data_IF_872258935305
#
_entry.id   IF_872258935305
#
_cell.length_a   1.000
_cell.length_b   1.000
_cell.length_c   1.000
_cell.angle_alpha   90.00
_cell.angle_beta   90.00
_cell.angle_gamma   90.00
#
_symmetry.space_group_name_H-M   'P 1'
#
loop_
_entity.id
_entity.type
_entity.pdbx_description
1 polymer ?
#
# COMPACT_ATOMS: atom_id res chain seq x y z
N UNK A 1 -2.15 17.63 -6.79
CA UNK A 1 -3.02 17.38 -5.35
C UNK A 1 -2.81 16.16 -4.96
N UNK A 2 -3.64 15.70 -3.30
CA UNK A 2 -3.45 14.18 -3.53
C UNK A 2 -5.07 13.26 -4.63
N UNK A 3 -5.89 14.74 -4.49
CA UNK A 3 -7.35 14.54 -5.34
C UNK A 3 -7.12 14.72 -7.16
N UNK A 4 -5.89 15.16 -7.27
CA UNK A 4 -5.44 15.12 -8.90
C UNK A 4 -5.31 12.85 -9.31
N UNK A 5 -6.10 12.52 -10.01
CA UNK A 5 -6.54 11.78 -10.74
C UNK A 5 -5.24 11.14 -11.24
N UNK A 6 -4.35 11.98 -12.31
CA UNK A 6 -2.87 11.31 -12.70
C UNK A 6 -1.77 11.23 -11.58
N UNK A 7 -1.95 11.89 -10.51
CA UNK A 7 -0.93 11.89 -9.66
C UNK A 7 -0.64 10.76 -8.96
N UNK A 8 -1.41 9.55 -8.55
CA UNK A 8 -0.76 8.45 -8.31
C UNK A 8 -1.74 7.34 -9.00
N UNK A 9 -0.86 6.34 -9.68
CA UNK A 9 -1.40 5.50 -10.32
C UNK A 9 -0.25 4.23 -10.14
N UNK A 10 0.17 3.83 -8.99
CA UNK A 10 0.76 2.91 -8.56
C UNK A 10 0.28 2.63 -7.22
N UNK A 11 -0.30 3.18 -6.45
CA UNK A 11 -0.94 2.93 -5.01
C UNK A 11 -2.15 3.42 -4.97
N UNK A 12 -3.18 2.87 -4.20
CA UNK A 12 -4.50 3.13 -3.95
C UNK A 12 -4.23 3.81 -3.14
N UNK A 13 -4.46 5.12 -2.56
CA UNK A 13 -4.41 6.15 -1.77
C UNK A 13 -5.59 6.23 -0.73
N UNK A 14 -6.63 5.29 -1.04
CA UNK A 14 -7.70 5.10 -0.29
C UNK A 14 -8.04 3.42 0.49
N UNK A 15 -6.88 2.66 0.03
CA UNK A 15 -7.27 1.47 0.34
C UNK A 15 -7.32 1.02 1.65
N UNK A 16 -6.87 1.96 2.73
CA UNK A 16 -6.94 2.03 4.34
C UNK A 16 -8.87 2.21 4.63
N UNK A 17 -9.13 2.83 4.11
CA UNK A 17 -10.71 3.19 4.02
C UNK A 17 -11.50 2.07 3.99
N UNK A 18 -10.91 1.17 3.31
CA UNK A 18 -11.84 -0.31 3.19
C UNK A 18 -12.32 -1.18 4.90
N UNK A 19 -11.27 -0.38 6.00
CA UNK A 19 -11.71 -0.71 7.02
C UNK A 19 -12.66 -0.13 7.83
N UNK A 20 -12.61 1.11 7.78
CA UNK A 20 -13.31 2.73 8.33
C UNK A 20 -14.68 1.32 8.44
N UNK A 21 -15.44 2.35 9.07
CA UNK A 21 -16.60 2.07 10.17
C UNK A 21 -17.91 2.87 8.93
N UNK A 22 -17.54 3.84 8.05
CA UNK A 22 -18.25 4.17 7.43
C UNK A 22 -17.60 4.53 5.77
N UNK A 23 -18.45 4.67 4.89
CA UNK A 23 -17.90 5.03 3.36
C UNK A 23 -17.76 3.47 2.67
N UNK A 24 -17.75 3.57 1.26
CA UNK A 24 -17.65 2.40 0.73
C UNK A 24 -17.44 1.02 1.09
N UNK A 25 -16.14 0.49 1.21
CA UNK A 25 -15.75 -0.69 2.23
C UNK A 25 -16.66 -1.07 3.12
N UNK A 26 -17.21 0.27 4.23
CA UNK A 26 -18.59 -0.37 4.92
C UNK A 26 -19.92 -0.88 4.20
N UNK A 27 -20.69 -0.14 3.33
CA UNK A 27 -21.45 -0.45 2.64
C UNK A 27 -21.33 -1.71 2.08
N UNK A 28 -19.71 -2.06 0.76
CA UNK A 28 -19.99 -3.27 0.43
C UNK A 28 -20.33 -4.72 1.15
N UNK A 29 -19.58 -4.33 2.07
CA UNK A 29 -19.58 -5.22 3.80
C UNK A 29 -20.95 -5.70 4.10
N UNK A 30 -21.76 -4.40 4.00
CA UNK A 30 -23.30 -4.40 4.59
C UNK A 30 -23.97 -5.85 3.52
N UNK A 31 -23.55 -5.42 2.01
CA UNK A 31 -23.88 -6.16 0.75
C UNK A 31 -23.51 -7.49 0.95
N UNK A 32 -22.48 -7.97 2.18
CA UNK A 32 -21.91 -9.51 1.74
C UNK A 32 -21.04 -9.51 1.02
N UNK A 33 -20.42 -8.45 0.51
CA UNK A 33 -19.09 -8.34 -0.43
C UNK A 33 -18.35 -8.26 0.51
N UNK A 34 -17.17 -9.29 0.45
CA UNK A 34 -15.77 -9.29 1.03
C UNK A 34 -15.20 -8.35 0.88
N UNK A 35 -14.42 -7.17 1.90
CA UNK A 35 -13.56 -6.58 1.19
C UNK A 35 -12.00 -6.42 2.01
N UNK A 36 -11.00 -6.33 1.32
CA UNK A 36 -9.97 -6.38 2.26
C UNK A 36 -8.92 -5.05 1.77
N UNK A 37 -8.46 -4.56 2.66
CA UNK A 37 -7.41 -3.50 2.74
C UNK A 37 -6.29 -3.62 1.77
N UNK A 38 -5.71 -2.52 0.50
CA UNK A 38 -4.44 -2.52 -0.31
C UNK A 38 -3.76 -1.79 0.48
N UNK A 39 -4.10 -1.18 1.95
CA UNK A 39 -3.51 -0.44 3.17
C UNK A 39 -4.29 -0.67 3.80
N UNK A 40 -3.28 -2.21 4.89
CA UNK A 40 -3.71 -2.37 6.24
C UNK A 40 -2.92 -2.28 7.23
N UNK A 41 -3.32 -1.59 8.07
CA UNK A 41 -2.83 -0.89 9.08
C UNK A 41 -2.83 -1.33 10.69
N UNK A 42 -2.06 -1.44 11.49
CA UNK A 42 -1.57 -2.17 12.52
C UNK A 42 -0.82 -1.42 13.23
N UNK A 43 -0.93 -1.74 15.16
CA UNK A 43 -0.02 -1.38 15.99
C UNK A 43 1.22 -2.50 15.93
N UNK A 44 2.73 -1.93 16.28
CA UNK A 44 3.45 -2.72 16.84
C UNK A 44 4.67 -2.38 17.57
N UNK A 45 5.42 -3.02 18.37
CA UNK A 45 6.13 -2.31 18.76
C UNK A 45 7.93 -2.71 17.81
N UNK A 46 8.95 -2.26 17.23
CA UNK A 46 9.89 -2.69 16.32
C UNK A 46 10.97 -2.34 17.08
N UNK A 47 12.34 -3.47 16.98
CA UNK A 47 13.35 -3.26 17.04
C UNK A 47 14.56 -3.04 16.23
N UNK A 48 15.13 -1.67 16.51
CA UNK A 48 16.08 -2.01 15.23
C UNK A 48 17.72 -1.65 15.71
N UNK A 49 18.59 -2.32 15.09
CA UNK A 49 19.62 -1.98 16.16
C UNK A 49 20.20 -0.75 16.01
N UNK A 50 20.31 0.08 15.40
CA UNK A 50 20.85 1.09 14.80
C UNK A 50 19.91 2.28 16.23
N UNK A 51 18.51 1.86 16.65
CA UNK A 51 18.19 2.82 17.72
C UNK A 51 18.61 1.96 19.27
N UNK A 52 18.92 0.62 19.19
CA UNK A 52 19.39 0.65 20.15
C UNK A 52 20.79 0.75 20.87
N UNK A 53 21.44 0.78 19.69
CA UNK A 53 22.94 1.65 19.91
C UNK A 53 22.81 2.88 20.16
N UNK A 54 21.99 3.40 19.26
CA UNK A 54 21.55 5.04 19.48
C UNK A 54 21.41 5.19 21.24
N UNK A 55 20.52 4.36 21.64
CA UNK A 55 20.10 4.74 23.22
C UNK A 55 21.71 4.09 23.71
N UNK A 56 22.29 3.26 23.33
CA UNK A 56 23.14 3.20 24.53
C UNK A 56 24.14 3.96 24.88
N UNK A 57 24.60 4.37 23.45
CA UNK A 57 25.47 5.55 23.10
C UNK A 57 25.39 7.02 23.70
N UNK A 58 23.72 6.80 24.61
CA UNK A 58 23.17 8.95 25.00
C UNK A 58 22.87 9.30 23.59
N UNK A 59 22.94 8.95 22.33
CA UNK A 59 22.48 9.85 21.34
C UNK A 59 20.97 10.07 21.19
N UNK A 60 20.33 9.19 21.76
CA UNK A 60 18.83 8.99 21.61
C UNK A 60 18.60 9.35 23.16
N UNK A 61 17.10 10.05 23.87
CA UNK A 61 16.63 9.40 25.33
C UNK A 61 15.67 8.77 25.14
N UNK A 62 15.25 7.75 26.14
CA UNK A 62 14.13 6.95 26.19
C UNK A 62 12.86 8.44 26.42
N UNK A 63 11.51 7.88 26.27
CA UNK A 63 10.80 8.96 26.75
C UNK A 63 9.20 8.31 26.66
N UNK A 64 9.46 6.83 26.71
CA UNK A 64 8.58 5.87 27.41
C UNK A 64 7.48 5.68 26.39
N UNK A 65 7.18 6.83 25.25
CA UNK A 65 5.87 6.90 24.57
C UNK A 65 6.33 6.03 23.03
N UNK A 66 7.15 6.78 22.24
CA UNK A 66 7.79 6.81 20.99
C UNK A 66 9.17 5.98 21.08
N UNK A 67 9.64 5.70 22.03
CA UNK A 67 11.01 5.19 22.41
C UNK A 67 10.91 4.68 24.12
N UNK A 68 10.72 3.70 23.85
CA UNK A 68 10.91 2.66 25.01
C UNK A 68 11.83 2.10 25.28
N UNK A 69 11.94 1.41 27.01
CA UNK A 69 13.01 1.02 26.80
C UNK A 69 13.69 -0.12 26.68
N UNK A 70 14.68 -0.51 26.59
CA UNK A 70 15.76 -1.30 25.56
C UNK A 70 15.90 -0.98 24.01
N UNK A 71 15.37 0.30 23.85
CA UNK A 71 15.42 0.93 22.19
C UNK A 71 14.50 0.36 21.52
N UNK A 72 13.18 0.45 22.00
CA UNK A 72 11.97 -0.22 21.48
C UNK A 72 10.76 1.01 21.38
N UNK A 73 10.74 1.03 19.47
CA UNK A 73 10.60 1.85 19.17
C UNK A 73 8.32 1.29 18.91
N UNK A 74 7.43 2.04 19.28
CA UNK A 74 6.19 2.14 19.08
C UNK A 74 5.82 2.85 18.27
N UNK A 75 5.23 2.24 16.91
CA UNK A 75 4.50 2.79 15.94
C UNK A 75 3.33 1.73 15.30
N UNK A 76 2.72 3.04 14.40
CA UNK A 76 1.83 2.16 13.31
C UNK A 76 2.31 1.86 12.17
N UNK A 77 2.26 0.53 11.96
CA UNK A 77 2.70 -0.09 10.45
C UNK A 77 1.84 0.01 9.60
N UNK A 78 1.85 0.24 8.10
CA UNK A 78 1.24 0.59 6.66
C UNK A 78 1.37 -0.32 6.33
N UNK A 79 1.08 -1.82 6.58
CA UNK A 79 1.34 -2.68 5.32
C UNK A 79 0.50 -2.37 3.42
N UNK A 80 1.29 -1.90 2.82
CA UNK A 80 0.76 -0.86 1.41
C UNK A 80 0.91 -2.49 0.59
N UNK A 81 -0.20 -2.90 -0.12
CA UNK A 81 -0.06 -3.69 -1.47
C UNK A 81 -0.12 -2.74 -2.71
N UNK A 82 0.89 -2.72 -3.78
CA UNK A 82 0.62 -2.27 -5.33
C UNK A 82 -0.52 -2.64 -5.97
N UNK A 83 -1.24 -1.45 -6.31
CA UNK A 83 -2.68 -1.23 -6.70
C UNK A 83 -2.33 -0.13 -8.52
N UNK A 84 -2.24 -0.61 -9.37
CA UNK A 84 -2.10 0.34 -10.72
C UNK A 84 -2.93 0.40 -11.43
N UNK A 85 -2.86 1.53 -11.66
CA UNK A 85 -4.11 2.01 -12.67
C UNK A 85 -3.76 2.42 -14.02
N UNK A 86 -4.41 1.25 -14.60
CA UNK A 86 -3.83 1.09 -16.17
C UNK A 86 -3.26 1.96 -17.43
N UNK A 87 -4.42 3.37 -17.29
CA UNK A 87 -4.40 4.41 -17.91
C UNK A 87 -3.61 5.35 -17.55
N UNK A 88 -3.35 5.46 -16.35
CA UNK A 88 -2.34 5.98 -15.57
C UNK A 88 -0.84 5.53 -16.00
N UNK A 89 -0.94 4.57 -15.50
CA UNK A 89 0.65 3.98 -16.01
C UNK A 89 1.03 4.05 -17.51
N UNK A 90 -0.04 3.92 -18.17
CA UNK A 90 0.21 3.91 -19.83
C UNK A 90 0.83 5.23 -20.53
N UNK A 91 0.36 6.09 -19.73
CA UNK A 91 0.79 7.36 -20.01
C UNK A 91 1.73 7.76 -19.51
N UNK A 92 2.29 7.52 -18.51
CA UNK A 92 3.51 7.75 -17.80
C UNK A 92 4.52 6.68 -18.86
N UNK A 93 4.61 5.87 -19.35
CA UNK A 93 5.20 5.10 -20.04
C UNK A 93 4.96 5.82 -21.67
N UNK A 94 4.29 6.79 -21.58
CA UNK A 94 3.91 6.81 -23.26
C UNK A 94 3.46 5.82 -24.11
N UNK A 95 2.39 4.68 -23.46
CA UNK A 95 1.95 4.18 -24.23
C UNK A 95 0.86 3.73 -24.40
N UNK A 96 0.47 3.15 -25.54
CA UNK A 96 -1.05 2.74 -25.38
C UNK A 96 -1.39 1.42 -24.56
N UNK A 97 -2.50 1.96 -23.93
CA UNK A 97 -2.66 1.31 -22.61
C UNK A 97 -2.89 -0.43 -23.01
N UNK A 98 -3.45 -0.63 -24.27
CA UNK A 98 -4.25 -1.95 -25.04
C UNK A 98 -2.51 -2.79 -25.28
N UNK A 99 -1.18 -2.00 -25.71
CA UNK A 99 0.24 -2.48 -25.62
C UNK A 99 0.62 -2.80 -24.62
N UNK A 100 0.42 -1.36 -23.10
CA UNK A 100 0.87 -2.10 -22.02
C UNK A 100 -0.06 -3.22 -21.24
N UNK A 101 -0.89 -3.63 -21.24
CA UNK A 101 -2.16 -4.81 -20.77
C UNK A 101 -1.13 -6.15 -21.56
N UNK A 102 -1.36 -5.90 -23.18
CA UNK A 102 -0.42 -6.95 -23.72
C UNK A 102 1.22 -7.32 -23.32
N UNK A 103 1.79 -6.51 -23.07
CA UNK A 103 3.04 -6.55 -22.46
C UNK A 103 2.75 -7.09 -20.90
N UNK A 104 2.29 -7.01 -20.18
CA UNK A 104 1.94 -7.14 -18.60
C UNK A 104 1.37 -8.75 -18.97
N UNK A 105 0.14 -8.92 -19.66
CA UNK A 105 -0.01 -10.57 -19.86
C UNK A 105 1.22 -11.35 -20.56
N UNK A 106 2.02 -11.22 -21.59
CA UNK A 106 2.81 -11.89 -21.80
C UNK A 106 4.04 -11.82 -20.89
N UNK A 107 4.57 -10.88 -20.35
CA UNK A 107 5.44 -10.93 -19.29
C UNK A 107 5.44 -11.61 -17.90
N UNK A 108 4.00 -11.70 -17.39
CA UNK A 108 3.09 -12.84 -16.67
C UNK A 108 3.23 -14.26 -17.15
N UNK A 109 3.58 -14.55 -18.45
CA UNK A 109 3.34 -16.18 -18.95
C UNK A 109 1.73 -16.43 -19.18
N UNK A 110 1.19 -15.33 -19.02
CA UNK A 110 -0.59 -15.72 -19.00
C UNK A 110 -1.40 -15.19 -18.30
N UNK A 111 -1.02 -15.46 -16.75
CA UNK A 111 -1.19 -15.61 -15.96
C UNK A 111 -2.19 -14.99 -15.67
N UNK A 112 -2.83 -13.52 -16.37
CA UNK A 112 -3.78 -12.72 -15.92
C UNK A 112 -4.97 -12.30 -17.26
N UNK A 113 -5.08 -13.57 -17.97
CA UNK A 113 -6.21 -13.46 -18.53
C UNK A 113 -6.88 -11.86 -18.88
N UNK A 114 -7.42 -11.34 -17.65
CA UNK A 114 -8.41 -10.08 -18.01
C UNK A 114 -7.47 -9.29 -18.07
N UNK A 115 -6.43 -9.17 -17.70
CA UNK A 115 -5.75 -7.94 -18.78
C UNK A 115 -5.97 -8.07 -20.55
N UNK A 116 -6.53 -8.93 -21.00
CA UNK A 116 -6.88 -8.81 -22.55
C UNK A 116 -8.38 -9.01 -22.65
N UNK A 117 -9.21 -9.51 -21.82
CA UNK A 117 -10.30 -10.31 -21.46
C UNK A 117 -11.84 -8.85 -21.05
N UNK A 118 -10.94 -8.25 -20.30
CA UNK A 118 -11.73 -7.45 -19.49
C UNK A 118 -11.20 -5.91 -19.41
N UNK A 119 -11.49 -5.45 -20.46
CA UNK A 119 -10.96 -3.72 -20.86
C UNK A 119 -11.92 -3.28 -20.26
N UNK A 120 -13.09 -3.44 -19.65
CA UNK A 120 -13.61 -2.34 -18.15
C UNK A 120 -13.12 -2.41 -17.31
N UNK A 121 -12.45 -2.75 -16.63
CA UNK A 121 -11.56 -2.90 -15.36
C UNK A 121 -10.13 -1.98 -15.95
N UNK A 122 -9.78 -1.10 -15.45
CA UNK A 122 -8.43 -0.01 -14.98
C UNK A 122 -7.80 -0.38 -14.02
N UNK A 123 -8.10 -1.40 -13.44
CA UNK A 123 -7.31 -1.57 -11.85
C UNK A 123 -6.41 -2.87 -12.24
N UNK A 124 -5.09 -2.92 -11.88
CA UNK A 124 -4.25 -3.88 -12.22
C UNK A 124 -3.83 -4.40 -10.53
N UNK A 125 -3.86 -5.50 -9.47
CA UNK A 125 -2.81 -5.72 -8.62
C UNK A 125 -1.46 -6.28 -9.07
N UNK A 126 -0.58 -5.98 -9.36
CA UNK A 126 0.92 -6.85 -9.99
C UNK A 126 1.20 -8.32 -8.54
N UNK A 127 1.67 -8.66 -9.38
CA UNK A 127 2.02 -9.77 -8.22
C UNK A 127 3.58 -9.20 -7.92
N UNK A 128 3.71 -8.64 -7.33
CA UNK A 128 4.54 -7.62 -6.55
C UNK A 128 4.67 -7.66 -5.06
N UNK A 129 5.80 -7.32 -4.58
CA UNK A 129 6.18 -7.33 -3.16
C UNK A 129 5.36 -5.69 -2.81
N UNK A 130 4.80 -6.18 -1.57
CA UNK A 130 4.45 -4.56 -1.10
C UNK A 130 5.34 -3.97 -0.26
N UNK A 131 5.10 -2.91 -0.02
CA UNK A 131 5.90 -2.12 0.94
C UNK A 131 5.33 -2.35 2.55
N UNK A 132 6.18 -1.60 3.21
CA UNK A 132 5.48 -1.51 4.74
C UNK A 132 6.15 0.04 5.28
N UNK A 133 5.76 0.27 5.86
CA UNK A 133 5.56 1.73 6.25
C UNK A 133 5.63 2.23 7.98
N UNK A 134 6.47 1.97 8.46
CA UNK A 134 6.15 2.00 9.84
C UNK A 134 6.52 4.02 10.22
N UNK A 135 5.22 4.17 11.11
CA UNK A 135 5.00 6.07 11.70
C UNK A 135 5.26 5.60 13.23
N UNK A 136 6.24 6.54 13.51
CA UNK A 136 6.25 6.77 14.70
C UNK A 136 4.58 7.11 15.64
N UNK A 137 4.48 6.25 17.03
CA UNK A 137 3.34 6.76 17.84
C UNK A 137 3.31 6.92 18.38
N UNK A 138 2.83 8.21 18.74
CA UNK A 138 2.90 9.63 19.51
C UNK A 138 1.27 8.91 20.89
#
# INVERSE_FOLDING_TARGET
SWSDPDAIVALDPWGHLSAASSGPGQEARRRGVHVQPSIAVSTANIMLTEIVQAVKTGRLSVDGTVLKEGGLLSVVKCAIEPVWHLPGIAKRFKLEESLLRRKLFEHTGGMFPELITRTDLSVFLPPIGGRTAPLFRD
#
